data_IF_794479221003
#
_entry.id   IF_794479221003
#
_cell.length_a   1.000
_cell.length_b   1.000
_cell.length_c   1.000
_cell.angle_alpha   90.00
_cell.angle_beta   90.00
_cell.angle_gamma   90.00
#
_symmetry.space_group_name_H-M   'P 1'
#
loop_
_entity.id
_entity.type
_entity.pdbx_description
1 polymer ?
#
# COMPACT_ATOMS: atom_id res chain seq x y z
N UNK A 1 -1.18 -23.24 -23.76
CA UNK A 1 -2.50 -23.77 -22.42
C UNK A 1 -3.23 -23.16 -21.93
N UNK A 2 -4.69 -22.98 -21.45
CA UNK A 2 -5.26 -21.72 -21.54
C UNK A 2 -5.00 -21.78 -19.81
N UNK A 3 -5.03 -20.74 -19.21
CA UNK A 3 -4.84 -20.54 -17.48
C UNK A 3 -5.92 -19.91 -17.30
N UNK A 4 -6.91 -21.16 -16.83
CA UNK A 4 -8.24 -20.66 -16.49
C UNK A 4 -8.29 -20.19 -14.97
N UNK A 5 -7.04 -21.11 -14.06
CA UNK A 5 -6.58 -20.76 -12.97
C UNK A 5 -6.08 -19.48 -12.75
N UNK A 6 -5.19 -18.91 -13.51
CA UNK A 6 -5.13 -17.85 -12.92
C UNK A 6 -6.10 -16.53 -13.53
N UNK A 7 -6.66 -16.72 -14.02
CA UNK A 7 -7.70 -16.06 -14.83
C UNK A 7 -8.94 -15.77 -13.22
N UNK A 8 -9.52 -16.98 -12.75
CA UNK A 8 -10.33 -17.03 -11.98
C UNK A 8 -10.00 -16.62 -10.17
N UNK A 9 -8.47 -16.84 -10.33
CA UNK A 9 -7.86 -15.99 -8.74
C UNK A 9 -8.02 -14.27 -9.28
N UNK A 10 -7.22 -13.72 -10.16
CA UNK A 10 -7.59 -12.92 -10.70
C UNK A 10 -9.35 -11.74 -11.33
N UNK A 11 -10.20 -12.67 -11.11
CA UNK A 11 -11.51 -12.56 -10.60
C UNK A 11 -11.61 -12.06 -9.27
N UNK A 12 -11.32 -13.52 -8.66
CA UNK A 12 -11.47 -13.37 -7.01
C UNK A 12 -11.36 -11.74 -6.65
N UNK A 13 -10.08 -11.61 -6.83
CA UNK A 13 -8.57 -10.54 -6.45
C UNK A 13 -9.86 -9.12 -6.58
N UNK A 14 -10.39 -9.48 -8.28
CA UNK A 14 -11.02 -8.16 -8.90
C UNK A 14 -12.32 -7.81 -8.05
N UNK A 15 -13.27 -8.88 -7.71
CA UNK A 15 -14.36 -8.98 -7.23
C UNK A 15 -14.24 -8.55 -5.54
N UNK A 16 -13.15 -8.88 -5.05
CA UNK A 16 -12.92 -8.59 -3.84
C UNK A 16 -12.83 -6.89 -3.46
N UNK A 17 -11.79 -6.55 -4.27
CA UNK A 17 -12.23 -5.02 -4.53
C UNK A 17 -13.02 -4.22 -5.08
N UNK A 18 -13.63 -4.53 -5.93
CA UNK A 18 -14.85 -3.79 -6.18
C UNK A 18 -16.06 -3.84 -5.63
N UNK A 19 -16.32 -4.50 -4.48
CA UNK A 19 -16.82 -4.61 -3.43
C UNK A 19 -16.53 -4.68 -2.11
N UNK A 20 -15.89 -4.22 -2.02
CA UNK A 20 -15.67 -4.21 -0.79
C UNK A 20 -16.00 -2.35 -0.16
N UNK A 21 -16.15 -2.19 1.10
CA UNK A 21 -16.64 -0.82 1.41
C UNK A 21 -15.47 -0.31 1.91
N UNK A 22 -16.26 1.56 2.20
CA UNK A 22 -14.86 2.12 2.00
C UNK A 22 -13.46 1.83 3.37
N UNK A 23 -13.78 1.26 4.57
CA UNK A 23 -13.26 0.95 5.66
C UNK A 23 -12.31 -0.52 4.78
N UNK A 24 -12.85 -1.28 4.35
CA UNK A 24 -11.93 -2.68 3.79
C UNK A 24 -10.80 -1.88 3.08
N UNK A 25 -11.20 -1.22 1.98
CA UNK A 25 -10.42 -0.65 1.00
C UNK A 25 -9.16 -0.22 1.92
N UNK A 26 -9.63 0.33 3.12
CA UNK A 26 -8.47 1.30 3.95
C UNK A 26 -7.64 0.59 4.18
N UNK A 27 -8.06 -1.24 5.82
CA UNK A 27 -7.90 -2.24 5.82
C UNK A 27 -6.66 -2.63 4.69
N UNK A 28 -7.13 -2.86 3.26
CA UNK A 28 -6.42 -3.59 2.35
C UNK A 28 -5.19 -2.89 1.94
N UNK A 29 -5.05 -1.41 1.92
CA UNK A 29 -4.26 -0.13 1.60
C UNK A 29 -2.98 -0.75 3.08
N UNK A 30 -3.64 -0.70 4.03
CA UNK A 30 -2.80 -0.97 5.08
C UNK A 30 -1.94 -2.31 5.13
N UNK A 31 -2.65 -3.19 5.08
CA UNK A 31 -1.85 -4.86 5.05
C UNK A 31 -0.90 -4.61 3.71
N UNK A 32 -1.46 -4.27 2.90
CA UNK A 32 -0.34 -3.78 1.73
C UNK A 32 1.03 -3.39 2.06
N UNK A 33 0.65 -2.30 2.20
CA UNK A 33 2.01 -1.11 3.07
C UNK A 33 2.55 -2.50 4.22
N UNK A 34 1.94 -2.85 5.17
CA UNK A 34 2.84 -3.56 5.88
C UNK A 34 3.57 -5.21 4.88
N UNK A 35 2.73 -5.83 4.09
CA UNK A 35 3.24 -6.47 3.42
C UNK A 35 4.62 -5.73 2.42
N UNK A 36 4.72 -5.02 1.64
CA UNK A 36 5.43 -4.43 1.09
C UNK A 36 6.65 -3.94 1.61
N UNK A 37 6.41 -3.26 2.85
CA UNK A 37 7.69 -3.18 3.77
C UNK A 37 8.61 -4.17 3.74
N UNK A 38 7.86 -4.84 4.51
CA UNK A 38 8.23 -6.51 4.77
C UNK A 38 9.07 -6.97 3.55
N UNK A 39 8.72 -6.65 2.45
CA UNK A 39 9.20 -7.63 1.33
C UNK A 39 10.40 -7.09 1.04
N UNK A 40 10.25 -5.36 1.12
CA UNK A 40 11.64 -4.37 0.92
C UNK A 40 12.58 -5.02 1.73
N UNK A 41 12.31 -4.94 3.03
CA UNK A 41 13.42 -5.32 4.30
C UNK A 41 14.40 -6.36 3.80
N UNK A 42 13.64 -7.23 3.65
CA UNK A 42 13.73 -8.83 3.47
C UNK A 42 14.86 -8.57 1.94
N UNK A 43 14.34 -7.88 0.75
CA UNK A 43 14.86 -7.92 -0.31
C UNK A 43 16.79 -7.14 -0.48
N UNK A 44 16.84 -6.39 0.73
CA UNK A 44 17.59 -5.35 1.46
C UNK A 44 18.23 -6.21 1.87
N UNK A 45 18.41 -7.50 2.78
CA UNK A 45 19.22 -8.19 3.30
C UNK A 45 19.96 -9.27 2.43
N UNK A 46 18.65 -9.29 1.34
CA UNK A 46 19.46 -10.50 -0.03
C UNK A 46 20.10 -9.46 -0.92
N UNK A 47 20.76 -8.33 -0.37
CA UNK A 47 20.94 -7.28 -1.74
C UNK A 47 20.50 -7.52 -2.80
N UNK A 48 19.10 -7.57 -3.23
CA UNK A 48 18.06 -7.64 -4.12
C UNK A 48 18.10 -6.35 -4.31
N UNK A 49 18.59 -5.38 -5.07
CA UNK A 49 18.35 -3.91 -4.61
C UNK A 49 17.24 -3.49 -6.05
N UNK A 50 16.67 -3.84 -6.74
CA UNK A 50 15.74 -3.73 -7.82
C UNK A 50 14.86 -4.06 -7.48
N UNK A 51 14.39 -5.73 -6.23
CA UNK A 51 12.93 -5.70 -5.69
C UNK A 51 12.83 -5.23 -4.64
N UNK A 52 14.00 -4.34 -4.23
CA UNK A 52 13.90 -3.67 -2.63
C UNK A 52 13.41 -2.27 -3.28
N UNK A 53 13.74 -1.63 -4.16
CA UNK A 53 12.91 -0.04 -4.96
C UNK A 53 11.63 -0.46 -5.11
N UNK A 54 11.32 -1.72 -6.33
CA UNK A 54 10.20 -1.86 -6.27
C UNK A 54 9.33 -1.73 -5.39
N UNK A 55 9.58 -2.92 -4.26
CA UNK A 55 8.38 -2.69 -2.84
C UNK A 55 8.28 -1.55 -1.96
N UNK A 56 9.88 -0.53 -2.08
CA UNK A 56 9.65 0.47 -1.47
C UNK A 56 8.92 1.72 -2.16
N UNK A 57 8.46 1.71 -3.47
CA UNK A 57 8.06 2.70 -4.36
C UNK A 57 6.13 2.05 -4.19
N UNK A 58 6.17 0.69 -4.32
CA UNK A 58 5.01 0.61 -3.88
C UNK A 58 3.96 0.65 -2.25
N UNK A 59 5.04 1.28 -1.25
CA UNK A 59 4.70 1.53 -0.13
C UNK A 59 4.76 3.11 -0.11
N UNK A 60 5.44 3.77 -0.64
CA UNK A 60 5.20 5.22 -0.90
C UNK A 60 4.27 5.26 -1.94
N UNK A 61 3.84 4.83 -2.42
CA UNK A 61 2.58 4.84 -3.03
C UNK A 61 1.15 4.88 -2.69
N UNK A 62 0.99 4.06 -1.91
CA UNK A 62 0.02 3.73 -0.81
C UNK A 62 -0.16 4.75 0.05
N UNK A 63 0.90 5.24 0.97
CA UNK A 63 0.93 6.50 1.98
C UNK A 63 0.77 7.64 0.77
N UNK A 64 1.10 7.48 -0.42
CA UNK A 64 0.21 9.09 -1.26
C UNK A 64 -1.08 9.09 -1.47
N UNK A 65 -1.73 7.81 -1.77
CA UNK A 65 -3.25 7.77 -1.72
C UNK A 65 -3.48 8.13 -0.65
N UNK A 66 -3.43 7.17 0.59
CA UNK A 66 -3.55 7.43 2.24
C UNK A 66 -3.98 8.99 2.69
N UNK A 67 -2.47 9.88 1.55
CA UNK A 67 -2.28 11.58 2.31
C UNK A 67 -3.56 12.04 1.42
N UNK A 68 -3.86 11.95 -0.10
CA UNK A 68 -4.67 11.76 -1.30
C UNK A 68 -5.97 11.91 -0.94
N UNK A 69 -6.16 11.19 -0.09
CA UNK A 69 -7.75 10.53 0.12
C UNK A 69 -8.08 11.13 1.57
N UNK A 70 -7.47 11.29 2.55
CA UNK A 70 -7.73 11.66 3.63
C UNK A 70 -8.51 13.35 4.05
N UNK A 71 -9.88 13.62 4.60
CA UNK A 71 -10.49 14.30 4.43
C UNK A 71 -9.67 15.25 5.88
N UNK A 72 -8.76 16.43 5.18
CA UNK A 72 -7.95 17.27 6.25
C UNK A 72 -9.31 18.49 7.15
N UNK A 73 -10.37 18.03 6.75
CA UNK A 73 -11.44 19.21 7.34
C UNK A 73 -12.06 18.65 8.40
N UNK A 74 -11.92 17.12 8.56
CA UNK A 74 -12.29 16.77 9.77
C UNK A 74 -11.98 16.59 11.18
N UNK A 75 -11.37 17.81 11.44
CA UNK A 75 -10.56 18.34 12.52
C UNK A 75 -8.98 18.05 12.43
N UNK A 76 -8.71 18.41 13.90
CA UNK A 76 -7.00 18.41 13.95
C UNK A 76 -6.63 16.82 13.65
N UNK A 77 -7.22 15.90 14.32
CA UNK A 77 -7.17 14.58 14.29
C UNK A 77 -6.48 14.06 12.68
N UNK A 78 -7.12 14.97 11.47
CA UNK A 78 -6.50 14.52 9.92
C UNK A 78 -5.65 15.53 9.72
N UNK A 79 -5.63 16.56 10.59
CA UNK A 79 -4.11 17.31 10.21
C UNK A 79 -2.89 16.50 10.65
N UNK A 80 -3.20 15.71 11.92
CA UNK A 80 -2.13 14.85 12.71
C UNK A 80 -1.51 13.83 11.94
N UNK A 81 -2.84 12.81 11.82
CA UNK A 81 -2.44 11.86 10.85
C UNK A 81 -2.21 12.38 9.41
N UNK A 82 -2.45 12.96 8.11
CA UNK A 82 -1.56 13.62 7.37
C UNK A 82 -0.12 13.57 7.75
N UNK A 83 0.73 14.61 8.82
CA UNK A 83 1.59 14.44 9.63
C UNK A 83 2.64 13.25 9.58
N UNK A 84 2.19 12.47 10.01
CA UNK A 84 2.41 10.96 10.39
C UNK A 84 2.62 10.42 8.90
N UNK A 85 1.75 10.03 7.93
CA UNK A 85 1.98 9.96 6.61
C UNK A 85 3.38 10.63 6.11
N UNK A 86 3.07 11.61 5.75
CA UNK A 86 4.36 12.29 5.57
C UNK A 86 5.53 12.12 5.89
N UNK A 87 5.82 12.10 7.15
CA UNK A 87 6.91 11.43 7.66
C UNK A 87 7.17 9.97 7.19
N UNK A 88 6.13 9.30 6.97
CA UNK A 88 6.25 7.69 6.78
C UNK A 88 7.15 7.79 5.50
N UNK A 89 6.69 8.24 4.43
CA UNK A 89 6.99 8.84 2.95
C UNK A 89 8.38 9.23 2.77
N UNK A 90 8.72 10.08 3.77
CA UNK A 90 9.81 10.92 3.54
C UNK A 90 10.76 9.86 3.97
N UNK A 91 10.60 9.46 5.29
CA UNK A 91 11.63 7.67 5.51
C UNK A 91 11.98 6.62 4.78
N UNK A 92 10.83 6.47 3.70
CA UNK A 92 10.82 5.31 2.86
C UNK A 92 11.99 5.97 1.66
N UNK A 93 11.66 7.43 1.38
CA UNK A 93 12.42 8.10 -0.01
C UNK A 93 14.08 7.89 0.63
N UNK A 94 14.37 8.65 2.04
CA UNK A 94 15.80 8.50 2.29
C UNK A 94 16.29 6.96 2.63
#
# INVERSE_FOLDING_TARGET
MYNAGANAYNAYKNNSVNYASKEQLLLMLLDGAVKFTKMARQAISDKDIKKSHENLVKTQDIFTELMITLDQNAGEWAVNMYKIYDFIKEKLFE
#
